data_IF_886669638557
#
_entry.id   IF_886669638557
#
_cell.length_a   1.000
_cell.length_b   1.000
_cell.length_c   1.000
_cell.angle_alpha   90.00
_cell.angle_beta   90.00
_cell.angle_gamma   90.00
#
_symmetry.space_group_name_H-M   'P 1'
#
loop_
_entity.id
_entity.type
_entity.pdbx_description
1 polymer ?
#
# COMPACT_ATOMS: atom_id res chain seq x y z
N UNK A 1 -16.78 2.99 -1.82
CA UNK A 1 -16.65 2.29 -0.83
C UNK A 1 -16.06 2.61 0.46
N UNK A 2 -15.24 3.58 0.34
CA UNK A 2 -14.64 4.09 1.70
C UNK A 2 -15.27 5.66 2.29
N UNK A 3 -15.70 6.53 1.07
CA UNK A 3 -16.67 7.58 1.68
C UNK A 3 -18.14 7.32 2.65
N UNK A 4 -18.45 6.52 1.48
CA UNK A 4 -20.19 5.85 2.41
C UNK A 4 -20.02 5.21 3.60
N UNK A 5 -18.88 4.56 3.81
CA UNK A 5 -18.66 4.17 5.10
C UNK A 5 -18.42 5.30 6.34
N UNK A 6 -17.96 6.32 5.61
CA UNK A 6 -17.31 7.73 6.56
C UNK A 6 -18.65 8.53 6.95
N UNK A 7 -19.71 8.74 5.74
CA UNK A 7 -20.86 9.25 5.82
C UNK A 7 -21.60 8.61 6.52
N UNK A 8 -21.17 7.14 6.95
CA UNK A 8 -22.24 6.55 7.86
C UNK A 8 -21.96 6.80 8.99
N UNK A 9 -20.55 7.08 9.24
CA UNK A 9 -20.14 7.17 10.67
C UNK A 9 -20.44 8.63 11.44
N UNK A 10 -20.25 9.33 10.23
CA UNK A 10 -20.54 10.82 10.72
C UNK A 10 -22.20 11.11 10.72
N UNK A 11 -22.94 10.39 10.27
CA UNK A 11 -23.95 10.39 10.57
C UNK A 11 -24.50 10.21 12.25
N UNK A 12 -23.95 8.99 12.32
CA UNK A 12 -24.06 8.16 13.76
C UNK A 12 -23.67 9.46 14.88
N UNK A 13 -22.81 10.53 14.49
CA UNK A 13 -21.91 10.98 15.57
C UNK A 13 -22.88 12.32 15.77
N UNK A 14 -23.25 12.67 14.46
CA UNK A 14 -24.47 13.61 14.56
C UNK A 14 -25.48 13.90 15.54
N UNK A 15 -25.94 12.16 15.24
CA UNK A 15 -27.33 11.52 15.96
C UNK A 15 -26.66 11.44 17.56
N UNK A 16 -25.49 11.32 18.08
CA UNK A 16 -25.47 11.66 19.72
C UNK A 16 -25.69 10.02 19.66
N UNK A 17 -25.24 9.05 18.97
CA UNK A 17 -25.38 7.05 19.00
C UNK A 17 -24.32 7.06 19.42
N UNK A 18 -23.87 6.78 20.85
CA UNK A 18 -22.35 6.09 20.97
C UNK A 18 -22.39 4.72 20.78
N UNK A 19 -20.87 4.62 19.65
CA UNK A 19 -20.98 3.36 19.16
C UNK A 19 -19.56 2.55 20.02
N UNK A 20 -19.25 1.53 20.32
CA UNK A 20 -17.94 1.14 20.74
C UNK A 20 -17.24 0.46 19.36
N UNK A 21 -15.95 0.42 19.54
CA UNK A 21 -14.97 -0.02 18.16
C UNK A 21 -15.42 -1.45 18.03
N UNK A 22 -16.01 -2.16 18.79
CA UNK A 22 -16.57 -3.72 18.60
C UNK A 22 -18.08 -3.29 17.96
N UNK A 23 -18.81 -2.14 18.31
CA UNK A 23 -19.99 -2.27 16.81
C UNK A 23 -19.18 -1.50 15.43
N UNK A 24 -18.35 -0.87 15.02
CA UNK A 24 -17.91 -0.45 14.28
C UNK A 24 -17.37 -1.61 13.58
N UNK A 25 -16.78 -2.53 14.04
CA UNK A 25 -16.06 -3.91 13.38
C UNK A 25 -17.67 -5.02 12.73
N UNK A 26 -18.17 -4.91 13.41
CA UNK A 26 -19.24 -5.75 13.13
C UNK A 26 -20.04 -5.08 12.03
N UNK A 27 -20.58 -3.69 12.34
CA UNK A 27 -21.25 -2.62 11.02
C UNK A 27 -20.48 -2.33 9.65
N UNK A 28 -19.07 -2.53 10.04
CA UNK A 28 -17.95 -2.72 8.93
C UNK A 28 -18.26 -3.84 8.40
N UNK A 29 -17.97 -5.55 8.70
CA UNK A 29 -18.28 -6.60 8.54
C UNK A 29 -19.48 -6.57 7.38
N UNK A 30 -21.11 -5.77 8.12
CA UNK A 30 -21.98 -5.99 7.53
C UNK A 30 -22.07 -5.31 6.08
N UNK A 31 -21.35 -4.05 6.01
CA UNK A 31 -20.84 -3.23 4.87
C UNK A 31 -20.46 -3.41 3.87
N UNK A 32 -19.38 -4.63 3.92
CA UNK A 32 -18.59 -5.42 3.16
C UNK A 32 -19.44 -6.51 2.89
N UNK A 33 -19.97 -7.14 3.09
CA UNK A 33 -20.80 -8.46 2.98
C UNK A 33 -22.30 -7.79 1.59
N UNK A 34 -22.52 -6.81 2.34
CA UNK A 34 -23.60 -6.06 1.78
C UNK A 34 -23.19 -5.86 0.17
N UNK A 35 -21.71 -5.30 -0.25
CA UNK A 35 -21.69 -4.84 -1.60
C UNK A 35 -20.67 -6.40 -2.06
N UNK A 36 -20.88 -7.55 -1.92
CA UNK A 36 -20.66 -9.09 -2.03
C UNK A 36 -19.20 -8.68 -2.02
N UNK A 37 -18.08 -7.88 -1.49
CA UNK A 37 -17.20 -7.97 -1.34
C UNK A 37 -16.64 -9.37 -0.10
N UNK A 38 -15.76 -10.65 -0.56
CA UNK A 38 -15.88 -11.36 0.74
C UNK A 38 -15.00 -10.65 1.92
N UNK A 39 -15.67 -11.29 3.57
CA UNK A 39 -15.05 -10.41 4.27
C UNK A 39 -13.62 -11.39 4.67
N UNK A 40 -12.45 -10.38 5.04
CA UNK A 40 -11.33 -11.94 5.27
C UNK A 40 -11.78 -12.56 6.21
N UNK A 41 -11.58 -13.44 6.46
CA UNK A 41 -11.96 -14.47 7.64
C UNK A 41 -10.61 -14.06 8.85
N UNK A 42 -9.59 -14.41 8.03
CA UNK A 42 -8.08 -14.45 8.65
C UNK A 42 -7.28 -13.52 7.69
N UNK A 43 -5.79 -13.05 8.19
CA UNK A 43 -5.11 -12.99 7.45
C UNK A 43 -4.10 -13.08 6.24
N UNK A 44 -4.80 -14.43 6.16
CA UNK A 44 -4.11 -15.42 5.42
C UNK A 44 -3.07 -16.14 6.60
N UNK A 45 -2.79 -17.22 5.93
CA UNK A 45 -0.99 -17.97 6.63
C UNK A 45 -0.56 -17.84 5.42
N UNK A 46 0.67 -16.83 4.93
CA UNK A 46 1.73 -17.19 3.97
C UNK A 46 2.85 -18.11 4.50
N UNK A 47 3.17 -18.91 4.25
CA UNK A 47 4.41 -19.70 4.54
C UNK A 47 6.01 -18.88 4.75
N UNK A 48 6.65 -18.91 5.16
CA UNK A 48 8.07 -18.16 5.32
C UNK A 48 8.34 -18.50 3.94
N UNK A 49 8.28 -19.51 3.25
CA UNK A 49 8.48 -20.12 1.71
C UNK A 49 7.64 -19.48 0.47
N UNK A 50 6.68 -19.17 0.74
CA UNK A 50 5.72 -18.74 0.03
C UNK A 50 6.16 -17.09 -0.31
N UNK A 51 6.40 -16.03 1.26
CA UNK A 51 6.65 -14.92 1.06
C UNK A 51 8.06 -14.49 0.77
N UNK A 52 8.78 -15.69 0.84
CA UNK A 52 10.61 -15.43 0.59
C UNK A 52 10.26 -15.34 -0.89
N UNK A 53 10.24 -16.68 -1.65
CA UNK A 53 9.88 -16.62 -2.96
C UNK A 53 8.78 -15.26 -3.35
N UNK A 54 8.29 -14.85 -3.16
CA UNK A 54 7.31 -13.56 -3.40
C UNK A 54 8.18 -12.29 -3.61
N UNK A 55 8.77 -12.11 -2.33
CA UNK A 55 9.86 -11.26 -2.50
C UNK A 55 11.58 -11.28 -3.29
N UNK A 56 11.89 -12.54 -3.33
CA UNK A 56 12.80 -12.54 -4.50
C UNK A 56 12.08 -12.64 -6.35
N UNK A 57 10.75 -12.49 -5.85
CA UNK A 57 10.22 -12.13 -7.74
C UNK A 57 10.28 -11.11 -7.56
N UNK A 58 9.82 -10.18 -6.62
CA UNK A 58 9.42 -8.61 -7.17
C UNK A 58 10.97 -8.35 -7.22
N UNK A 59 11.61 -8.28 -5.96
CA UNK A 59 13.34 -7.88 -6.23
C UNK A 59 13.61 -7.96 -6.98
N UNK A 60 13.74 -8.82 -8.34
CA UNK A 60 14.60 -9.77 -9.65
C UNK A 60 13.52 -8.33 -10.44
N UNK A 61 12.62 -7.57 -10.15
CA UNK A 61 11.82 -6.82 -11.03
C UNK A 61 12.14 -6.07 -11.06
N UNK A 62 12.12 -5.16 -10.06
CA UNK A 62 12.61 -3.91 -9.26
C UNK A 62 13.93 -3.63 -9.88
N UNK A 63 15.58 -4.98 -9.26
CA UNK A 63 16.39 -4.86 -9.71
C UNK A 63 16.78 -3.95 -11.20
N UNK A 64 15.80 -4.71 -11.98
CA UNK A 64 15.85 -4.82 -13.67
C UNK A 64 16.08 -2.71 -13.94
N UNK A 65 15.12 -2.37 -13.03
CA UNK A 65 14.05 -0.68 -13.18
C UNK A 65 15.71 -0.03 -12.09
N UNK A 66 15.88 -0.98 -11.14
CA UNK A 66 16.65 -0.03 -10.57
C UNK A 66 17.99 0.46 -11.43
N UNK A 67 18.50 -1.01 -11.78
CA UNK A 67 19.43 -1.11 -13.09
C UNK A 67 19.57 0.17 -14.24
N UNK A 68 18.72 0.19 -14.75
CA UNK A 68 18.19 0.97 -16.12
C UNK A 68 18.43 2.81 -15.15
N UNK A 69 17.98 2.90 -14.12
CA UNK A 69 17.60 4.14 -13.65
C UNK A 69 19.00 4.90 -12.76
N UNK A 70 19.98 4.10 -12.37
CA UNK A 70 21.06 3.54 -11.77
C UNK A 70 22.08 4.70 -12.41
N UNK A 71 22.05 5.99 -12.58
CA UNK A 71 23.42 6.71 -12.75
C UNK A 71 24.48 6.67 -12.01
N UNK A 72 25.32 5.93 -12.20
CA UNK A 72 26.68 6.17 -11.15
C UNK A 72 26.95 7.55 -10.84
N UNK A 73 26.97 8.16 -9.72
CA UNK A 73 27.64 8.83 -9.12
C UNK A 73 28.60 9.72 -9.70
N UNK A 74 29.74 8.53 -10.22
CA UNK A 74 30.78 8.77 -10.87
C UNK A 74 30.41 9.06 -12.19
N UNK A 75 29.43 8.86 -13.24
CA UNK A 75 29.57 9.28 -14.58
C UNK A 75 28.59 10.76 -14.07
N UNK A 76 27.89 10.86 -13.10
CA UNK A 76 27.23 12.46 -12.66
C UNK A 76 28.85 13.42 -12.39
N UNK A 77 29.80 12.66 -11.65
CA UNK A 77 30.94 12.96 -11.39
C UNK A 77 31.92 14.06 -12.92
N UNK A 78 32.03 13.16 -13.68
CA UNK A 78 32.34 13.11 -15.41
C UNK A 78 32.16 13.99 -16.34
N UNK A 79 30.59 13.91 -16.05
CA UNK A 79 29.81 15.01 -16.69
C UNK A 79 29.92 16.53 -16.48
N UNK A 80 30.12 16.56 -14.68
CA UNK A 80 30.36 17.82 -14.47
C UNK A 80 31.69 18.97 -14.58
N UNK A 81 32.64 17.49 -14.60
CA UNK A 81 34.48 18.08 -15.28
C UNK A 81 34.48 18.40 -16.60
N UNK A 82 33.26 17.47 -17.27
CA UNK A 82 32.99 18.11 -18.93
C UNK A 82 32.59 19.44 -19.16
N UNK A 83 31.99 19.72 -17.77
CA UNK A 83 30.65 21.22 -17.93
C UNK A 83 31.78 21.72 -17.78
N UNK A 84 32.50 21.76 -16.64
CA UNK A 84 33.17 22.63 -16.65
C UNK A 84 34.85 23.10 -17.13
N UNK A 85 35.10 22.63 -18.20
CA UNK A 85 35.93 21.96 -19.24
C UNK A 85 35.72 23.07 -20.08
N UNK A 86 34.40 22.75 -20.31
CA UNK A 86 33.91 23.83 -22.05
C UNK A 86 33.86 25.38 -21.71
N UNK A 87 33.53 26.03 -20.23
CA UNK A 87 33.65 27.37 -20.07
C UNK A 87 35.18 27.74 -19.63
#
# INVERSE_FOLDING_TARGET
MVTAYLDFAETMTLRHIPLTMQDWEKRLNSFIEMFEYGILQDAGKVSAEIAKIHAETEFEKYRVIQNQLFVLDFDKYLLELENKRKD
#
